data_IF_877998402614
#
_entry.id   IF_877998402614
#
_cell.length_a   1.000
_cell.length_b   1.000
_cell.length_c   1.000
_cell.angle_alpha   90.00
_cell.angle_beta   90.00
_cell.angle_gamma   90.00
#
_symmetry.space_group_name_H-M   'P 1'
#
loop_
_entity.id
_entity.type
_entity.pdbx_description
1 polymer ?
#
# COMPACT_ATOMS: atom_id res chain seq x y z
N UNK A 1 20.82 -24.00 -0.26
CA UNK A 1 21.36 -22.62 -1.19
C UNK A 1 20.39 -21.55 -1.59
N UNK A 2 20.27 -20.57 -1.36
CA UNK A 2 19.31 -19.04 -1.04
C UNK A 2 19.63 -19.32 -2.49
N UNK A 3 18.16 -19.56 -3.48
CA UNK A 3 18.01 -19.03 -4.76
C UNK A 3 17.96 -17.75 -4.80
N UNK A 4 19.30 -16.65 -5.15
CA UNK A 4 18.89 -15.52 -5.70
C UNK A 4 18.24 -15.16 -6.69
N UNK A 5 16.99 -15.12 -6.28
CA UNK A 5 15.81 -14.75 -7.64
C UNK A 5 15.61 -13.84 -8.03
N UNK A 6 16.69 -13.27 -9.06
CA UNK A 6 16.45 -11.81 -9.55
C UNK A 6 15.49 -11.96 -10.27
N UNK A 7 14.75 -10.91 -8.93
CA UNK A 7 13.11 -10.53 -9.81
C UNK A 7 13.45 -9.57 -10.59
N UNK A 8 13.04 -10.07 -11.91
CA UNK A 8 12.95 -9.45 -12.95
C UNK A 8 11.56 -8.13 -12.63
N UNK A 9 11.55 -7.32 -12.24
CA UNK A 9 10.82 -6.07 -12.13
C UNK A 9 10.11 -5.75 -13.16
N UNK A 10 9.01 -5.95 -13.47
CA UNK A 10 8.06 -6.01 -14.43
C UNK A 10 7.99 -4.08 -14.67
N UNK A 11 7.62 -3.39 -15.82
CA UNK A 11 7.37 -1.91 -16.08
C UNK A 11 7.04 -1.37 -14.88
N UNK A 12 5.63 -2.51 -14.39
CA UNK A 12 5.21 -1.58 -13.02
C UNK A 12 5.76 -1.21 -11.59
N UNK A 13 6.42 -2.23 -12.02
CA UNK A 13 7.52 -2.47 -10.52
C UNK A 13 8.73 -1.63 -10.54
N UNK A 14 8.72 -1.20 -12.15
CA UNK A 14 9.80 -0.17 -11.84
C UNK A 14 9.74 1.32 -11.89
N UNK A 15 7.70 1.52 -12.41
CA UNK A 15 7.82 3.10 -12.41
C UNK A 15 7.26 3.57 -10.58
N UNK A 16 6.67 2.33 -9.59
CA UNK A 16 6.99 2.39 -7.94
C UNK A 16 8.47 2.33 -7.93
N UNK A 17 9.96 2.11 -8.75
CA UNK A 17 11.27 2.41 -8.22
C UNK A 17 11.27 3.56 -8.18
N UNK A 18 10.82 4.18 -9.72
CA UNK A 18 10.95 5.65 -10.19
C UNK A 18 10.36 6.57 -8.84
N UNK A 19 9.01 6.67 -8.75
CA UNK A 19 8.32 6.71 -7.96
C UNK A 19 8.91 7.46 -5.95
N UNK A 20 9.30 6.59 -5.69
CA UNK A 20 10.52 6.25 -4.57
C UNK A 20 11.68 7.06 -5.03
N UNK A 21 12.50 6.87 -5.92
CA UNK A 21 13.51 7.92 -6.02
C UNK A 21 13.04 9.18 -6.61
N UNK A 22 11.98 9.62 -7.10
CA UNK A 22 11.76 11.09 -7.45
C UNK A 22 11.54 11.63 -6.32
N UNK A 23 9.69 10.95 -5.85
CA UNK A 23 9.47 11.48 -4.56
C UNK A 23 9.95 11.76 -3.04
N UNK A 24 10.98 10.39 -2.77
CA UNK A 24 11.10 10.37 -1.54
C UNK A 24 12.65 10.08 -1.80
N UNK A 25 13.61 10.71 -2.41
CA UNK A 25 15.19 10.66 -3.01
C UNK A 25 15.32 9.24 -2.16
N UNK A 26 15.02 8.25 -2.68
CA UNK A 26 15.57 6.86 -2.35
C UNK A 26 16.52 6.89 -3.31
N UNK A 27 18.04 5.61 -2.97
CA UNK A 27 18.56 5.41 -4.22
C UNK A 27 17.94 4.45 -4.77
N UNK A 28 17.98 4.31 -6.10
CA UNK A 28 17.78 3.31 -7.32
C UNK A 28 17.99 2.12 -6.62
N UNK A 29 19.00 1.74 -6.07
CA UNK A 29 18.99 0.25 -5.31
C UNK A 29 18.61 0.28 -3.94
N UNK A 30 18.38 0.94 -2.94
CA UNK A 30 17.44 0.48 -1.88
C UNK A 30 15.84 0.76 -2.33
N UNK A 31 15.47 1.44 -3.66
CA UNK A 31 14.44 1.71 -3.90
C UNK A 31 14.01 0.10 -4.68
N UNK A 32 14.69 -0.76 -5.20
CA UNK A 32 14.34 -1.94 -5.76
C UNK A 32 14.51 -2.98 -4.57
N UNK A 33 15.14 -2.93 -3.49
CA UNK A 33 15.40 -3.60 -2.35
C UNK A 33 14.09 -3.80 -1.75
N UNK A 34 13.11 -2.57 -1.79
CA UNK A 34 12.33 -2.23 -0.65
C UNK A 34 10.96 -2.83 -1.84
N UNK A 35 11.00 -2.19 -2.76
CA UNK A 35 9.53 -3.14 -3.87
C UNK A 35 9.96 -4.40 -3.72
N UNK A 36 11.32 -5.23 -3.45
CA UNK A 36 11.20 -6.47 -3.74
C UNK A 36 10.84 -7.18 -2.61
N UNK A 37 11.16 -6.45 -1.18
CA UNK A 37 10.65 -6.84 0.01
C UNK A 37 9.25 -6.81 0.30
N UNK A 38 8.82 -6.17 -0.24
CA UNK A 38 6.94 -5.90 -0.25
C UNK A 38 6.18 -5.86 -1.59
N UNK A 39 6.98 -6.69 -2.21
CA UNK A 39 6.32 -6.99 -3.74
C UNK A 39 4.93 -8.04 -3.54
N UNK A 40 5.01 -8.93 -2.83
CA UNK A 40 3.43 -9.32 -2.15
C UNK A 40 2.44 -8.50 -1.06
N UNK A 41 2.74 -7.66 -0.74
CA UNK A 41 1.81 -6.66 -0.13
C UNK A 41 1.53 -6.11 -1.70
N UNK A 42 2.22 -5.48 -2.55
CA UNK A 42 1.72 -5.10 -3.68
C UNK A 42 0.84 -5.80 -5.06
N UNK A 43 1.54 -6.70 -5.12
CA UNK A 43 0.93 -7.75 -5.75
C UNK A 43 -1.00 -8.35 -5.17
N UNK A 44 -1.13 -8.24 -3.43
CA UNK A 44 -1.98 -8.83 -2.95
C UNK A 44 -3.14 -7.50 -3.00
N UNK A 45 -2.56 -5.99 -2.62
CA UNK A 45 -3.31 -4.78 -2.60
C UNK A 45 -4.29 -5.17 -4.30
N UNK A 46 -3.05 -5.10 -5.28
CA UNK A 46 -3.70 -5.21 -6.76
C UNK A 46 -4.60 -4.11 -7.20
N UNK A 47 -5.23 -3.23 -6.72
CA UNK A 47 -5.92 -2.26 -6.50
C UNK A 47 -6.06 -0.75 -6.66
N UNK A 48 -4.59 -0.87 -5.74
CA UNK A 48 -3.89 0.39 -6.51
C UNK A 48 -3.82 0.85 -7.81
N UNK A 49 -3.72 1.49 -9.03
CA UNK A 49 -3.81 1.54 -10.23
C UNK A 49 -2.38 2.75 -10.09
N UNK A 50 -1.89 3.53 -9.08
CA UNK A 50 -0.96 4.55 -9.25
C UNK A 50 0.40 3.71 -8.79
N UNK A 51 1.60 3.98 -9.49
CA UNK A 51 2.95 3.98 -9.08
C UNK A 51 3.27 4.55 -7.68
N UNK A 52 2.88 5.96 -7.82
CA UNK A 52 2.76 6.78 -6.44
C UNK A 52 2.25 6.43 -5.43
N UNK A 53 0.85 5.94 -5.28
CA UNK A 53 0.47 5.52 -4.24
C UNK A 53 1.32 4.30 -3.49
N UNK A 54 1.64 3.31 -4.52
CA UNK A 54 2.83 2.25 -3.63
C UNK A 54 3.84 2.73 -3.22
N UNK A 55 4.57 3.92 -3.92
CA UNK A 55 5.54 4.71 -3.45
C UNK A 55 5.43 4.93 -1.80
N UNK A 56 4.69 5.95 -1.67
CA UNK A 56 3.77 6.33 -0.91
C UNK A 56 3.62 5.00 0.77
N UNK A 57 2.88 4.22 0.10
CA UNK A 57 2.79 2.95 0.57
C UNK A 57 3.88 2.65 1.32
N UNK A 58 4.59 2.02 0.71
CA UNK A 58 6.26 1.67 0.52
C UNK A 58 7.15 2.31 1.99
N UNK A 59 7.52 3.94 1.40
CA UNK A 59 7.71 4.68 2.71
C UNK A 59 6.93 4.94 3.64
N UNK A 60 6.01 4.79 4.03
CA UNK A 60 5.18 4.75 4.96
C UNK A 60 5.67 3.25 6.08
N UNK A 61 5.37 2.05 5.14
CA UNK A 61 5.56 0.67 6.17
C UNK A 61 7.03 0.94 6.45
N UNK A 62 8.21 1.84 5.48
CA UNK A 62 9.64 1.52 6.28
C UNK A 62 9.70 2.49 7.16
N UNK A 63 9.28 3.49 6.98
CA UNK A 63 9.34 4.74 8.51
C UNK A 63 8.45 3.63 9.76
N UNK A 64 7.67 3.17 9.55
CA UNK A 64 7.24 2.42 10.55
C UNK A 64 7.57 0.94 10.96
N UNK A 65 8.65 0.86 10.27
CA UNK A 65 9.60 -0.47 10.30
C UNK A 65 8.33 -1.73 10.65
N UNK A 66 7.41 -1.61 9.47
CA UNK A 66 6.13 -2.85 10.00
C UNK A 66 6.73 -3.88 8.79
N UNK A 67 6.73 -5.31 9.31
CA UNK A 67 7.43 -6.42 8.34
C UNK A 67 6.02 -6.23 7.31
N UNK A 68 6.14 -7.27 6.04
CA UNK A 68 5.31 -6.80 4.76
C UNK A 68 3.72 -7.64 5.44
N UNK A 69 4.13 -8.81 6.14
CA UNK A 69 2.94 -9.29 6.60
C UNK A 69 1.92 -8.58 7.11
N UNK A 70 2.45 -7.69 8.31
CA UNK A 70 2.01 -6.57 9.22
C UNK A 70 1.36 -5.54 8.95
N UNK A 71 1.99 -4.94 7.46
CA UNK A 71 1.81 -4.01 6.46
C UNK A 71 0.70 -3.94 5.99
N UNK A 72 0.32 -5.17 5.17
CA UNK A 72 -0.73 -5.86 4.64
C UNK A 72 -1.76 -5.83 5.21
N UNK A 73 -1.82 -6.55 6.64
CA UNK A 73 -3.23 -6.19 7.22
C UNK A 73 -3.51 -4.87 7.87
N UNK A 74 -2.64 -4.33 8.07
CA UNK A 74 -3.33 -3.04 8.30
C UNK A 74 -3.66 -1.81 7.37
N UNK A 75 -2.87 -1.93 5.88
CA UNK A 75 -3.45 -1.46 5.22
C UNK A 75 -5.09 -1.70 4.58
N UNK A 76 -5.31 -2.78 4.43
CA UNK A 76 -6.57 -3.42 4.45
C UNK A 76 -7.26 -2.94 5.64
N UNK A 77 -7.46 -3.18 6.95
CA UNK A 77 -7.98 -2.71 8.27
C UNK A 77 -7.94 -0.93 7.91
N UNK A 78 -7.25 -0.25 7.63
CA UNK A 78 -7.76 1.28 7.11
C UNK A 78 -8.23 1.41 5.61
N UNK A 79 -8.21 0.31 4.83
CA UNK A 79 -9.33 0.38 3.86
C UNK A 79 -10.66 -0.22 4.11
N UNK A 80 -10.75 -1.38 5.07
CA UNK A 80 -12.15 -1.34 5.25
C UNK A 80 -12.94 -0.33 6.58
N UNK A 81 -11.81 0.48 7.55
CA UNK A 81 -12.10 1.35 7.71
C UNK A 81 -12.74 2.31 7.79
N UNK A 82 -12.11 3.47 6.44
CA UNK A 82 -12.42 4.21 5.15
C UNK A 82 -13.90 3.31 4.72
N UNK A 83 -13.72 2.13 4.35
CA UNK A 83 -15.21 2.05 3.54
C UNK A 83 -16.13 2.20 4.54
N UNK A 84 -15.90 1.92 5.69
CA UNK A 84 -17.17 2.10 6.79
C UNK A 84 -17.24 3.57 7.33
N UNK A 85 -16.37 4.10 7.16
CA UNK A 85 -16.41 5.86 7.73
C UNK A 85 -17.26 6.36 6.36
N UNK A 86 -17.11 5.90 5.15
CA UNK A 86 -18.20 6.66 3.82
C UNK A 86 -19.45 5.79 4.08
N UNK A 87 -19.75 4.66 4.77
CA UNK A 87 -20.96 4.15 4.98
C UNK A 87 -21.40 3.88 5.83
N UNK A 88 -22.68 4.34 6.18
CA UNK A 88 -23.33 4.45 6.66
C UNK A 88 -23.14 6.16 8.31
N UNK A 89 -23.47 7.11 7.92
CA UNK A 89 -23.80 8.24 9.05
C UNK A 89 -25.14 8.62 8.27
N UNK A 90 -26.16 8.34 7.62
CA UNK A 90 -27.25 8.91 7.20
C UNK A 90 -27.82 7.40 7.15
N UNK A 91 -28.84 7.29 8.06
CA UNK A 91 -30.57 7.62 8.29
C UNK A 91 -30.46 6.88 9.21
N UNK A 92 -30.52 6.86 10.31
CA UNK A 92 -31.32 6.64 11.59
C UNK A 92 -31.82 7.54 12.85
N UNK A 93 -32.30 8.54 12.38
CA UNK A 93 -32.64 9.55 13.34
C UNK A 93 -33.95 9.80 12.71
N UNK A 94 -34.61 9.30 11.55
CA UNK A 94 -36.28 9.44 11.14
C UNK A 94 -37.45 8.59 11.19
N UNK A 95 -37.47 7.93 12.26
CA UNK A 95 -38.53 7.18 12.29
C UNK A 95 -39.34 7.45 13.82
N UNK A 96 -38.71 8.00 15.02
CA UNK A 96 -40.11 8.22 15.71
C UNK A 96 -40.06 9.49 16.77
N UNK A 97 -40.19 10.50 15.97
CA UNK A 97 -41.49 11.41 16.01
C UNK A 97 -42.21 12.07 14.50
N UNK A 98 -43.44 11.20 14.24
CA UNK A 98 -44.22 12.47 15.57
C UNK A 98 -45.58 10.97 14.99
N UNK A 99 -46.71 10.86 16.05
CA UNK A 99 -47.85 10.52 16.10
C UNK A 99 -48.53 11.81 15.85
#
# INVERSE_FOLDING_TARGET
>A
MKVKTQVRLSLYERGIVEALTAEYGYTPADARVLVVEYIEVVRKLGGYDHCGQYAQLLDRARRMNHPPSQWLERIQDIEKGELRDRGIGSEERQYLQTK
#
